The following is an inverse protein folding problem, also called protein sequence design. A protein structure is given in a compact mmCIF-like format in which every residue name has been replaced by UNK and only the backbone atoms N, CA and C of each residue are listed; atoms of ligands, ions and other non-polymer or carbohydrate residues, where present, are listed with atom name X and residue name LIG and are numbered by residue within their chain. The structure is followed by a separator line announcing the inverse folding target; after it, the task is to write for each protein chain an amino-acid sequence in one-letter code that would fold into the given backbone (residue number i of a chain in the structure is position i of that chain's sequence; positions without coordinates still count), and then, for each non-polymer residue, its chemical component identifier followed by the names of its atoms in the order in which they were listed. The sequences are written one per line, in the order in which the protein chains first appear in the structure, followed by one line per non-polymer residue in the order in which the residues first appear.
data_IF_607965841078
#
_entry.id   IF_607965841078
#
_cell.length_a   1.000
_cell.length_b   1.000
_cell.length_c   1.000
_cell.angle_alpha   90.00
_cell.angle_beta   90.00
_cell.angle_gamma   90.00
#
_symmetry.space_group_name_H-M   'P 1'
#
loop_
_entity.id
_entity.type
_entity.pdbx_description
1 polymer ?
#
# COMPACT_ATOMS: atom_id res chain seq x y z
N UNK A 1 12.52 21.02 -9.76
CA UNK A 1 12.99 20.51 -8.83
C UNK A 1 12.19 19.29 -7.96
N UNK A 2 13.02 18.51 -7.07
CA UNK A 2 12.53 17.23 -6.69
C UNK A 2 11.61 18.07 -5.61
N UNK A 3 10.67 17.81 -5.00
CA UNK A 3 10.24 18.03 -3.55
C UNK A 3 10.00 16.73 -2.77
N UNK A 4 10.83 16.32 -2.31
CA UNK A 4 10.82 14.92 -1.19
C UNK A 4 9.38 14.94 -0.21
N UNK A 5 9.25 15.97 0.01
CA UNK A 5 7.67 15.91 0.53
C UNK A 5 6.72 15.04 -0.03
N UNK A 6 6.47 15.76 -1.43
CA UNK A 6 5.47 15.24 -2.23
C UNK A 6 5.66 14.15 -3.10
N UNK A 7 7.24 13.92 -3.29
CA UNK A 7 7.75 12.73 -4.12
C UNK A 7 8.70 12.00 -3.47
N UNK A 8 8.77 11.60 -2.63
CA UNK A 8 9.98 10.75 -1.64
C UNK A 8 10.48 9.50 -2.74
N UNK A 9 11.98 9.41 -2.63
CA UNK A 9 12.76 8.82 -3.36
C UNK A 9 11.82 7.00 -2.95
N UNK A 10 11.39 6.71 -2.52
CA UNK A 10 11.17 5.39 -1.78
C UNK A 10 9.59 5.12 -2.58
N UNK A 11 9.21 6.22 -2.82
CA UNK A 11 7.42 6.06 -3.90
C UNK A 11 8.05 6.51 -4.84
N UNK A 12 8.92 7.22 -5.43
CA UNK A 12 9.39 7.51 -7.03
C UNK A 12 10.73 6.59 -7.66
N UNK A 13 11.32 5.86 -7.27
CA UNK A 13 12.06 4.44 -7.53
C UNK A 13 11.47 3.96 -8.55
N UNK A 14 11.99 4.17 -9.98
CA UNK A 14 11.35 3.54 -11.11
C UNK A 14 10.70 4.66 -12.06
N UNK A 15 10.00 4.71 -13.17
CA UNK A 15 9.36 4.79 -14.05
C UNK A 15 7.57 5.68 -13.79
N UNK A 16 7.39 4.86 -12.79
CA UNK A 16 5.95 5.19 -12.62
C UNK A 16 6.03 5.39 -11.03
N UNK A 17 5.10 6.63 -10.35
CA UNK A 17 5.27 6.90 -9.09
C UNK A 17 3.81 6.36 -8.75
N UNK A 18 3.70 5.41 -7.38
CA UNK A 18 2.94 4.81 -6.91
C UNK A 18 1.42 5.85 -6.79
N UNK A 19 1.59 6.91 -6.12
CA UNK A 19 0.45 7.88 -6.59
C UNK A 19 -0.69 7.69 -7.72
N UNK A 20 0.55 7.87 -8.94
CA UNK A 20 -0.06 7.71 -10.44
C UNK A 20 -0.77 6.48 -10.53
N UNK A 21 -0.07 5.12 -9.97
CA UNK A 21 -0.03 4.33 -10.27
C UNK A 21 -1.53 4.02 -9.76
N UNK A 22 -1.77 4.54 -8.20
CA UNK A 22 -3.10 4.28 -7.52
C UNK A 22 -4.38 5.06 -7.96
N UNK A 23 -3.68 6.33 -9.08
CA UNK A 23 -5.21 6.62 -8.86
C UNK A 23 -5.56 6.37 -10.74
N UNK A 24 -4.30 5.64 -11.92
CA UNK A 24 -4.58 5.28 -12.41
C UNK A 24 -6.18 3.63 -13.14
N UNK A 25 -5.66 3.20 -11.47
CA UNK A 25 -6.16 1.97 -11.32
C UNK A 25 -7.56 2.10 -10.71
N UNK A 26 -7.82 3.12 -10.11
CA UNK A 26 -8.81 4.08 -9.52
C UNK A 26 -9.13 3.11 -8.27
N UNK A 27 -7.62 2.52 -7.41
CA UNK A 27 -7.93 1.85 -6.53
C UNK A 27 -8.60 2.51 -5.11
N UNK A 28 -9.53 2.27 -4.08
CA UNK A 28 -9.87 2.40 -3.07
C UNK A 28 -8.68 2.67 -1.75
N UNK A 29 -9.09 3.18 -1.26
CA UNK A 29 -7.88 3.94 0.23
C UNK A 29 -7.35 1.87 0.67
N UNK A 30 -8.00 1.10 1.07
CA UNK A 30 -6.88 0.22 1.14
C UNK A 30 -6.13 -0.59 0.34
N UNK A 31 -6.84 -0.65 -0.74
CA UNK A 31 -5.77 -1.03 -2.13
C UNK A 31 -4.97 -0.28 -2.10
N UNK A 32 -5.24 0.78 -2.04
CA UNK A 32 -3.99 2.43 -2.40
C UNK A 32 -2.84 1.62 -0.90
N UNK A 33 -3.34 1.69 0.21
CA UNK A 33 -2.40 1.09 0.86
C UNK A 33 -1.61 0.14 0.31
N UNK A 34 -2.13 -0.72 0.13
CA UNK A 34 -1.50 -2.38 -0.09
C UNK A 34 -0.23 -1.82 -1.30
N UNK A 35 -0.59 -1.02 -2.28
CA UNK A 35 0.50 -0.73 -2.87
C UNK A 35 1.66 -0.25 -2.75
N UNK A 36 0.82 0.96 -1.72
CA UNK A 36 1.69 1.87 -1.21
C UNK A 36 3.02 1.18 0.00
N UNK A 37 2.58 -0.01 0.92
CA UNK A 37 3.62 -0.41 1.58
C UNK A 37 4.50 -1.47 0.87
N UNK A 38 3.45 -2.35 0.34
CA UNK A 38 4.83 -2.74 -1.20
C UNK A 38 5.51 -2.45 -1.89
N UNK A 39 4.90 -1.12 -2.38
CA UNK A 39 6.14 -0.43 -3.36
C UNK A 39 7.22 -0.70 -2.50
N UNK A 40 7.40 0.09 -1.07
CA UNK A 40 8.52 0.59 -0.31
C UNK A 40 8.87 -0.24 0.62
N UNK A 41 8.65 -1.71 0.42
CA UNK A 41 8.96 -2.86 1.05
C UNK A 41 10.45 -3.12 0.59
N UNK A 42 11.49 -2.64 2.18
CA UNK A 42 12.61 -3.15 1.83
C UNK A 42 13.53 -2.04 0.88
N UNK A 43 12.76 -0.82 0.90
CA UNK A 43 13.11 0.65 0.16
C UNK A 43 13.45 1.86 1.55
N UNK A 44 12.87 1.36 2.38
CA UNK A 44 12.88 2.53 3.18
C UNK A 44 13.50 2.40 4.22
N UNK A 45 14.30 3.19 5.00
CA UNK A 45 15.54 2.66 6.19
C UNK A 45 14.12 3.70 7.28
N UNK A 46 14.76 2.75 8.62
CA UNK A 46 14.19 3.60 9.77
C UNK A 46 14.92 3.57 10.69
N UNK A 47 15.01 4.25 11.54
CA UNK A 47 15.90 4.54 12.52
C UNK A 47 16.34 3.43 13.40
N UNK A 48 16.96 3.21 13.91
CA UNK A 48 16.81 1.57 15.01
C UNK A 48 16.69 0.74 14.18
N UNK A 49 16.18 0.70 13.27
CA UNK A 49 15.93 -0.85 12.50
C UNK A 49 16.51 -1.06 11.67
N UNK A 50 16.82 -2.62 11.37
CA UNK A 50 17.49 -3.32 10.17
C UNK A 50 16.43 -3.19 8.77
N UNK A 51 17.25 -2.92 7.75
CA UNK A 51 16.36 -2.96 6.69
C UNK A 51 14.95 -4.25 6.47
N UNK A 52 15.38 -5.30 6.60
CA UNK A 52 14.99 -6.37 6.95
C UNK A 52 13.76 -6.36 8.52
N UNK A 53 13.93 -6.02 9.26
CA UNK A 53 12.54 -5.67 10.06
C UNK A 53 11.90 -4.63 9.58
N UNK A 54 12.37 -3.80 9.17
CA UNK A 54 11.22 -2.21 8.04
C UNK A 54 10.61 -2.85 7.48
N UNK A 55 11.00 -3.93 6.65
CA UNK A 55 10.48 -3.97 5.21
C UNK A 55 9.50 -5.28 5.96
N UNK A 56 9.68 -6.11 6.91
CA UNK A 56 8.40 -6.70 7.17
C UNK A 56 7.52 -5.94 8.29
N UNK A 57 7.76 -4.99 8.87
CA UNK A 57 6.64 -3.47 9.08
C UNK A 57 5.81 -3.46 8.22
N UNK A 58 6.70 -3.37 7.09
CA UNK A 58 5.65 -2.26 5.96
C UNK A 58 5.26 -4.06 5.04
N UNK A 59 5.02 -5.10 5.19
CA UNK A 59 4.59 -6.20 4.77
C UNK A 59 3.36 -6.58 5.55
N UNK A 60 3.92 -6.47 7.14
CA UNK A 60 2.50 -6.70 7.67
C UNK A 60 1.62 -5.63 7.58
N UNK A 61 1.83 -4.22 7.44
CA UNK A 61 0.76 -3.07 7.20
C UNK A 61 0.07 -3.50 6.03
N UNK A 62 0.63 -3.90 5.13
CA UNK A 62 -0.48 -4.39 3.90
C UNK A 62 -0.80 -5.54 3.85
N UNK A 63 -0.52 -6.47 4.70
CA UNK A 63 -1.39 -7.51 4.98
C UNK A 63 -2.60 -7.21 5.68
N UNK A 64 -2.49 -6.14 6.94
CA UNK A 64 -3.36 -5.59 7.45
C UNK A 64 -4.56 -5.09 6.61
N UNK A 65 -4.54 -4.20 5.48
CA UNK A 65 -5.18 -3.27 4.34
C UNK A 65 -5.90 -4.10 3.87
N UNK A 66 -4.81 -5.17 2.90
CA UNK A 66 -5.28 -6.41 2.48
C UNK A 66 -6.86 -7.31 3.01
N UNK A 67 -6.74 -7.60 4.17
CA UNK A 67 -7.44 -8.17 4.99
C UNK A 67 -8.91 -7.25 5.19
N UNK A 68 -8.67 -6.14 5.89
CA UNK A 68 -9.63 -4.97 5.75
C UNK A 68 -10.39 -5.40 4.57
N UNK A 69 -10.10 -4.97 3.61
CA UNK A 69 -10.64 -5.14 2.20
C UNK A 69 -11.14 -6.28 1.92
N UNK A 70 -10.78 -7.90 2.07
CA UNK A 70 -11.50 -8.69 2.11
C UNK A 70 -12.59 -8.97 3.09
N UNK A 71 -12.23 -8.18 4.20
CA UNK A 71 -13.45 -8.25 5.25
C UNK A 71 -14.94 -7.16 4.96
N UNK A 72 -14.51 -6.02 4.52
CA UNK A 72 -15.57 -5.24 3.58
C UNK A 72 -16.07 -5.92 2.45
N UNK A 73 -15.43 -7.06 1.68
CA UNK A 73 -16.55 -6.91 0.38
C UNK A 73 -16.94 -8.14 1.13
N UNK A 74 -16.43 -9.47 1.95
CA UNK A 74 -17.49 -10.14 2.45
C UNK A 74 -18.50 -9.62 3.15
N UNK A 75 -18.48 -8.80 3.99
CA UNK A 75 -20.09 -7.73 4.29
C UNK A 75 -20.54 -7.65 3.48
N UNK A 76 -20.06 -6.88 2.32
CA UNK A 76 -21.23 -6.37 1.31
C UNK A 76 -21.86 -7.20 0.38
N UNK A 77 -21.01 -9.01 0.74
CA UNK A 77 -22.00 -10.24 -0.17
C UNK A 77 -22.88 -10.65 0.59
N UNK A 78 -22.29 -10.68 1.69
CA UNK A 78 -23.54 -11.14 2.94
C UNK A 78 -24.84 -10.09 2.63
N UNK A 79 -24.66 -8.63 2.71
CA UNK A 79 -25.69 -8.08 2.96
C UNK A 79 -26.88 -8.04 1.34
N UNK A 80 -25.17 -8.33 0.45
CA UNK A 80 -26.42 -8.43 -0.66
C UNK A 80 -26.86 -10.30 -1.35
N UNK A 81 -26.70 -10.80 -0.29
CA UNK A 81 -26.94 -11.90 -0.30
C UNK A 81 -25.97 -13.26 -1.19
N UNK A 82 -24.67 -12.18 -1.25
CA UNK A 82 -23.96 -12.97 -1.86
C UNK A 82 -23.86 -12.96 -3.30
N UNK A 83 -24.99 -12.41 -4.04
CA UNK A 83 -24.74 -11.68 -5.61
C UNK A 83 -23.64 -11.50 -5.96
N UNK A 84 -22.77 -11.71 -6.72
CA UNK A 84 -21.79 -10.92 -7.13
C UNK A 84 -22.14 -10.86 -8.49
#
# INVERSE_FOLDING_TARGET
MADNVNHPAHYTSGKIEVIDFIEDKELNFNLGNVVKYVSRCGRKKSSGKSMNAKALEDLKKARWYIDREITTREKGTEKKNAVD
#
